data_IF_433097405739
#
_entry.id   IF_433097405739
#
_cell.length_a   1.000
_cell.length_b   1.000
_cell.length_c   1.000
_cell.angle_alpha   90.00
_cell.angle_beta   90.00
_cell.angle_gamma   90.00
#
_symmetry.space_group_name_H-M   'P 1'
#
loop_
_entity.id
_entity.type
_entity.pdbx_description
1 polymer ?
#
# COMPACT_ATOMS: atom_id res chain seq x y z
N UNK A 1 -9.88 6.47 2.42
CA UNK A 1 -10.18 5.49 4.23
C UNK A 1 -10.90 6.53 4.59
N UNK A 2 -10.48 7.89 5.28
CA UNK A 2 -11.31 9.01 6.11
C UNK A 2 -12.77 8.74 5.16
N UNK A 3 -12.83 9.11 4.35
CA UNK A 3 -14.19 9.09 3.70
C UNK A 3 -15.20 7.94 4.36
N UNK A 4 -14.43 6.03 3.58
CA UNK A 4 -15.45 5.45 3.84
C UNK A 4 -15.54 5.28 5.87
N UNK A 5 -14.48 5.57 6.36
CA UNK A 5 -14.93 5.55 8.02
C UNK A 5 -16.25 6.33 7.95
N UNK A 6 -16.24 7.36 7.82
CA UNK A 6 -17.82 7.76 7.89
C UNK A 6 -19.34 7.02 7.83
N UNK A 7 -18.77 5.71 7.48
CA UNK A 7 -20.50 4.73 7.27
C UNK A 7 -20.48 3.77 8.33
N UNK A 8 -19.27 4.13 9.40
CA UNK A 8 -18.47 3.50 10.56
C UNK A 8 -18.77 4.57 12.04
N UNK A 9 -18.48 5.38 11.88
CA UNK A 9 -18.27 6.58 12.97
C UNK A 9 -18.79 7.56 12.54
N UNK A 10 -18.82 8.12 13.24
CA UNK A 10 -19.36 10.42 13.04
C UNK A 10 -17.54 10.59 13.85
N UNK A 11 -16.69 10.51 14.24
CA UNK A 11 -15.51 10.55 14.86
C UNK A 11 -14.31 10.11 14.58
N UNK A 12 -13.90 10.98 13.72
CA UNK A 12 -12.62 10.37 12.82
C UNK A 12 -11.24 11.43 13.41
N UNK A 13 -10.43 11.03 13.87
CA UNK A 13 -9.15 11.63 13.81
C UNK A 13 -8.12 11.94 12.78
N UNK A 14 -7.52 13.01 12.04
CA UNK A 14 -7.14 12.90 10.66
C UNK A 14 -5.25 13.46 11.71
N UNK A 15 -4.76 12.56 11.44
CA UNK A 15 -3.18 12.65 11.90
C UNK A 15 -2.11 12.69 11.02
N UNK A 16 -1.54 13.70 10.96
CA UNK A 16 -0.32 13.84 9.61
C UNK A 16 0.59 15.14 10.48
N UNK A 17 1.64 15.21 9.94
CA UNK A 17 2.46 16.74 9.77
C UNK A 17 1.79 18.10 9.82
N UNK A 18 0.89 17.71 8.92
CA UNK A 18 0.36 19.24 8.16
C UNK A 18 -1.20 17.91 7.58
N UNK A 19 -2.23 17.98 8.94
CA UNK A 19 -3.39 17.26 8.57
C UNK A 19 -4.59 18.28 7.80
N UNK A 20 -4.90 17.82 6.64
CA UNK A 20 -6.19 18.42 6.26
C UNK A 20 -7.48 17.55 6.31
N UNK A 21 -8.62 18.42 6.14
CA UNK A 21 -9.88 17.69 6.58
C UNK A 21 -10.37 17.02 5.10
N UNK A 22 -10.89 16.37 5.37
CA UNK A 22 -11.46 15.31 4.22
C UNK A 22 -13.26 15.60 4.25
N UNK A 23 -13.67 14.80 5.56
CA UNK A 23 -15.19 15.07 6.27
C UNK A 23 -15.69 16.51 7.02
N UNK A 24 -16.54 17.04 7.18
CA UNK A 24 -16.51 18.24 8.08
C UNK A 24 -16.55 17.91 9.39
N UNK A 25 -16.73 16.75 10.04
CA UNK A 25 -16.68 16.25 11.18
C UNK A 25 -14.94 15.84 11.65
N UNK A 26 -14.31 15.85 10.76
CA UNK A 26 -13.04 15.42 11.10
C UNK A 26 -12.68 16.09 12.08
N UNK A 27 -11.56 15.91 13.26
CA UNK A 27 -10.92 16.26 14.05
C UNK A 27 -9.12 16.20 13.39
N UNK A 28 -8.84 17.43 13.61
CA UNK A 28 -6.98 17.26 13.09
C UNK A 28 -6.20 17.67 14.16
N UNK A 29 -5.55 16.64 13.89
CA UNK A 29 -4.24 16.72 14.78
C UNK A 29 -3.05 16.84 14.39
N UNK A 30 -2.08 17.48 14.81
CA UNK A 30 -0.32 18.21 14.11
C UNK A 30 0.15 16.62 15.15
N UNK A 31 1.06 15.87 14.19
CA UNK A 31 2.00 15.34 15.18
C UNK A 31 2.84 14.58 13.87
N UNK A 32 4.15 14.25 14.41
CA UNK A 32 4.79 13.33 13.86
C UNK A 32 5.20 11.93 14.49
N UNK A 33 4.54 11.04 13.38
CA UNK A 33 4.59 9.38 13.89
C UNK A 33 6.07 8.75 14.38
N UNK A 34 6.72 9.84 14.25
CA UNK A 34 8.75 8.97 14.83
C UNK A 34 8.92 9.81 15.77
N UNK A 35 7.54 10.64 16.75
CA UNK A 35 7.89 11.38 17.74
C UNK A 35 6.72 10.18 18.55
N UNK A 36 7.39 9.44 19.82
CA UNK A 36 6.67 9.33 20.60
C UNK A 36 5.59 9.68 21.30
N UNK A 37 5.94 10.98 22.19
CA UNK A 37 4.65 11.73 22.55
C UNK A 37 3.74 12.41 21.93
N UNK A 38 3.99 12.16 20.58
CA UNK A 38 3.31 13.23 19.79
C UNK A 38 2.12 11.77 19.12
N UNK A 39 2.60 10.28 18.69
CA UNK A 39 1.90 9.12 18.75
C UNK A 39 1.21 8.97 19.89
N UNK A 40 1.64 9.18 21.06
CA UNK A 40 0.59 8.66 22.23
C UNK A 40 -0.28 9.76 22.71
N UNK A 41 -0.61 11.31 22.89
CA UNK A 41 -1.36 12.21 22.20
C UNK A 41 -2.35 11.76 21.17
N UNK A 42 -1.91 11.51 20.32
CA UNK A 42 -3.02 11.24 19.11
C UNK A 42 -3.84 10.02 19.09
N UNK A 43 -3.35 8.92 19.60
CA UNK A 43 -4.08 7.58 19.95
C UNK A 43 -5.06 7.71 20.92
N UNK A 44 -4.67 8.57 21.69
CA UNK A 44 -5.09 8.63 23.25
C UNK A 44 -7.22 8.91 23.00
N UNK A 45 -7.59 8.15 23.36
CA UNK A 45 -9.30 8.32 23.11
C UNK A 45 -9.87 8.01 22.22
N UNK A 46 -9.47 6.95 20.52
CA UNK A 46 -9.48 6.28 19.88
C UNK A 46 -9.51 4.66 20.29
N UNK A 47 -10.52 4.40 19.44
CA UNK A 47 -10.72 3.04 19.58
C UNK A 47 -10.21 2.18 18.54
N UNK A 48 -9.80 2.26 17.43
CA UNK A 48 -8.98 2.12 16.43
C UNK A 48 -8.08 3.09 15.73
N UNK A 49 -6.69 2.70 15.26
CA UNK A 49 -6.15 3.24 14.55
C UNK A 49 -5.78 3.01 13.20
N UNK A 50 -5.82 3.43 12.37
CA UNK A 50 -5.36 3.05 11.05
C UNK A 50 -3.59 4.01 10.86
N UNK A 51 -3.00 3.37 10.50
CA UNK A 51 -1.33 3.39 10.24
C UNK A 51 -1.55 3.29 8.76
N UNK A 52 -1.57 4.18 8.18
CA UNK A 52 -1.47 4.42 6.66
C UNK A 52 -0.64 5.48 5.62
N UNK A 53 0.24 5.42 6.84
CA UNK A 53 1.45 6.40 6.55
C UNK A 53 2.29 6.12 5.53
N UNK A 54 3.11 6.84 4.89
CA UNK A 54 4.28 6.48 3.89
C UNK A 54 5.21 7.11 3.57
N UNK A 55 6.22 6.40 3.91
CA UNK A 55 7.79 7.61 4.00
C UNK A 55 8.44 7.63 2.67
N UNK A 56 9.37 8.86 2.20
CA UNK A 56 9.45 9.03 0.98
C UNK A 56 10.59 8.08 0.75
N UNK A 57 10.22 7.49 -0.87
CA UNK A 57 10.64 6.23 -1.59
C UNK A 57 12.22 6.34 -1.66
N UNK A 58 12.92 6.21 -0.40
CA UNK A 58 14.11 6.16 -0.28
C UNK A 58 14.80 5.38 1.04
N UNK A 59 15.25 4.68 0.30
CA UNK A 59 15.91 3.11 1.57
C UNK A 59 16.41 4.01 2.87
N UNK A 60 17.18 4.95 3.07
CA UNK A 60 17.51 5.11 4.02
C UNK A 60 16.55 6.01 4.99
N UNK A 61 15.92 6.75 4.55
CA UNK A 61 14.30 7.08 5.10
C UNK A 61 13.67 5.86 5.95
N UNK A 62 13.52 5.11 4.79
CA UNK A 62 13.24 3.53 5.38
C UNK A 62 13.21 3.14 6.62
N UNK A 63 14.61 2.73 6.80
CA UNK A 63 15.68 2.06 7.64
C UNK A 63 15.66 3.07 9.22
N UNK A 64 15.52 3.82 8.59
CA UNK A 64 15.77 4.90 10.14
C UNK A 64 14.12 5.08 10.20
N UNK A 65 13.02 5.64 9.72
CA UNK A 65 11.95 6.04 10.41
C UNK A 65 10.38 5.23 10.49
N UNK A 66 10.75 3.58 9.64
CA UNK A 66 9.72 2.73 9.76
C UNK A 66 9.52 2.02 11.06
N UNK A 67 11.01 1.15 11.74
CA UNK A 67 10.89 0.56 13.06
C UNK A 67 10.29 1.61 13.71
N UNK A 68 11.40 2.65 14.27
CA UNK A 68 10.30 3.86 14.79
C UNK A 68 8.96 4.14 15.30
N UNK A 69 8.51 4.65 13.57
CA UNK A 69 7.15 4.64 13.80
C UNK A 69 6.17 3.37 14.10
N UNK A 70 6.82 2.12 13.91
CA UNK A 70 5.62 1.16 13.92
C UNK A 70 6.23 0.86 15.56
N UNK A 71 7.05 0.83 15.95
CA UNK A 71 7.08 1.01 17.74
C UNK A 71 6.23 2.14 18.63
N UNK A 72 6.72 3.66 18.18
CA UNK A 72 5.77 4.20 18.20
C UNK A 72 4.03 3.92 18.85
N UNK A 73 3.51 3.63 17.47
CA UNK A 73 2.66 3.11 17.04
C UNK A 73 1.72 1.90 18.18
N UNK A 74 2.51 0.72 18.32
CA UNK A 74 2.73 -0.43 18.90
C UNK A 74 2.36 0.01 20.11
N UNK A 75 3.00 0.78 20.81
CA UNK A 75 3.41 1.08 22.13
C UNK A 75 1.99 2.17 22.85
N UNK A 76 1.51 3.16 21.78
CA UNK A 76 0.75 3.74 21.99
C UNK A 76 -0.76 2.89 21.97
N UNK A 77 -0.83 1.94 21.61
CA UNK A 77 -2.40 1.14 20.92
C UNK A 77 -2.14 0.38 22.30
N UNK A 78 -0.86 -0.19 22.57
CA UNK A 78 -0.80 -1.10 23.74
C UNK A 78 -1.37 -0.22 25.17
N UNK A 79 -1.10 0.74 25.30
CA UNK A 79 -0.81 1.91 26.31
C UNK A 79 -2.62 2.39 26.30
N UNK A 80 -3.15 2.69 25.21
CA UNK A 80 -4.52 2.91 25.53
C UNK A 80 -5.28 1.98 25.49
N UNK A 81 -5.29 0.98 24.93
CA UNK A 81 -6.00 -0.53 24.33
C UNK A 81 -6.85 -0.12 23.15
N UNK A 82 -5.97 0.29 22.27
CA UNK A 82 -6.54 0.75 20.74
C UNK A 82 -6.47 -0.09 19.91
N UNK A 83 -7.04 -0.36 19.67
CA UNK A 83 -6.62 -1.42 18.17
C UNK A 83 -5.98 -0.96 17.05
N UNK A 84 -5.57 -1.59 16.41
CA UNK A 84 -4.88 -1.38 15.22
C UNK A 84 -4.87 -2.26 13.72
N UNK A 85 -5.12 -1.24 12.85
CA UNK A 85 -5.13 -1.64 11.45
C UNK A 85 -4.13 -0.84 10.53
N UNK A 86 -2.98 -2.14 10.15
CA UNK A 86 -1.93 -1.55 9.89
C UNK A 86 -1.64 -2.08 8.24
N UNK A 87 -1.78 -0.83 7.22
CA UNK A 87 -2.06 -0.97 6.35
C UNK A 87 -0.60 -1.07 5.48
N UNK A 88 -0.46 -2.30 4.45
CA UNK A 88 0.82 -2.70 4.34
C UNK A 88 0.71 -3.01 2.71
N UNK A 89 1.70 -3.34 2.16
CA UNK A 89 2.28 -3.38 0.99
C UNK A 89 2.79 -5.28 0.48
N UNK A 90 3.01 -5.54 -0.10
CA UNK A 90 4.01 -6.85 -0.71
C UNK A 90 5.20 -6.97 -0.91
N UNK A 91 6.06 -6.22 -0.53
CA UNK A 91 7.05 -6.26 -0.77
C UNK A 91 7.85 -7.05 0.48
N UNK A 92 7.43 -7.85 1.26
CA UNK A 92 8.15 -8.50 1.97
C UNK A 92 7.58 -9.81 1.36
N UNK A 93 7.18 -10.44 0.42
CA UNK A 93 6.82 -11.65 0.15
C UNK A 93 8.14 -12.32 -0.30
N UNK A 94 8.45 -13.19 -0.56
CA UNK A 94 9.49 -13.72 -1.76
C UNK A 94 9.21 -13.94 -2.75
N UNK A 95 10.39 -13.41 -3.62
CA UNK A 95 10.22 -13.57 -5.32
C UNK A 95 9.42 -14.51 -5.85
N UNK A 96 9.30 -15.68 -5.25
CA UNK A 96 8.33 -16.61 -5.86
C UNK A 96 7.17 -17.20 -5.57
N UNK A 97 6.70 -16.49 -4.58
CA UNK A 97 5.82 -15.78 -4.22
C UNK A 97 4.65 -14.91 -5.42
N UNK A 98 5.21 -13.99 -5.96
CA UNK A 98 4.74 -13.06 -6.74
C UNK A 98 3.82 -13.61 -7.63
N UNK A 99 3.97 -14.39 -8.67
CA UNK A 99 2.87 -14.96 -8.92
C UNK A 99 1.46 -15.17 -8.63
N UNK A 100 1.50 -15.39 -7.66
CA UNK A 100 0.21 -15.83 -7.20
C UNK A 100 0.34 -15.74 -5.44
N UNK A 101 0.57 -14.80 -5.28
CA UNK A 101 0.63 -14.15 -4.01
C UNK A 101 -0.76 -14.50 -2.89
N UNK A 102 -0.66 -14.98 -1.84
CA UNK A 102 -1.19 -15.14 -0.84
C UNK A 102 -1.43 -14.91 0.78
N UNK A 103 -1.99 -14.53 1.68
CA UNK A 103 -1.76 -13.98 3.08
C UNK A 103 -0.56 -15.15 3.56
N UNK A 104 -0.55 -16.49 3.04
CA UNK A 104 0.45 -17.61 3.46
C UNK A 104 1.71 -17.23 3.08
N UNK A 105 1.29 -16.80 1.78
CA UNK A 105 2.69 -16.39 0.79
C UNK A 105 4.05 -16.66 1.86
N UNK A 106 5.07 -17.40 1.11
CA UNK A 106 6.51 -17.12 2.24
C UNK A 106 6.80 -15.57 2.54
N UNK A 107 7.48 -15.27 3.33
CA UNK A 107 8.21 -14.26 3.71
C UNK A 107 9.82 -14.25 3.38
N UNK A 108 10.58 -13.65 2.47
CA UNK A 108 11.31 -13.72 2.45
C UNK A 108 12.16 -12.66 1.08
N UNK A 109 12.11 -11.64 1.41
CA UNK A 109 12.24 -10.50 0.65
C UNK A 109 13.09 -10.34 -0.22
N UNK A 110 13.41 -10.15 -1.75
CA UNK A 110 14.49 -10.03 -2.25
C UNK A 110 15.02 -8.60 -2.79
N UNK A 111 14.66 -7.31 -1.90
CA UNK A 111 15.53 -6.05 -1.86
C UNK A 111 15.48 -5.57 -0.27
N UNK A 112 16.08 -4.54 -0.24
CA UNK A 112 16.85 -3.71 0.61
C UNK A 112 15.04 -3.15 1.80
N UNK A 113 14.30 -3.01 0.42
CA UNK A 113 12.96 -2.29 1.20
C UNK A 113 12.18 -3.45 1.76
N UNK A 114 12.14 -4.55 1.06
CA UNK A 114 11.34 -5.26 1.25
C UNK A 114 11.72 -6.01 3.35
N UNK A 115 13.16 -5.95 3.10
CA UNK A 115 13.43 -6.07 4.59
C UNK A 115 13.24 -5.07 5.32
N UNK A 116 13.00 -4.00 5.40
CA UNK A 116 12.64 -3.01 5.87
C UNK A 116 10.97 -3.40 6.21
N UNK A 117 10.09 -3.91 5.22
CA UNK A 117 9.04 -4.18 5.64
C UNK A 117 8.83 -5.20 6.38
N UNK A 118 9.57 -6.17 5.84
CA UNK A 118 9.62 -7.54 7.06
C UNK A 118 10.02 -7.51 8.45
N UNK A 119 10.90 -6.60 8.70
CA UNK A 119 11.22 -6.07 10.36
C UNK A 119 9.76 -5.50 11.00
N UNK A 120 9.30 -4.42 10.29
CA UNK A 120 7.81 -3.39 11.16
C UNK A 120 6.77 -4.77 11.28
N UNK A 121 6.60 -5.64 9.97
CA UNK A 121 5.30 -6.66 9.93
C UNK A 121 6.22 -7.67 11.69
N UNK A 122 6.93 -8.05 11.51
CA UNK A 122 7.47 -9.17 12.53
C UNK A 122 7.38 -8.57 14.01
N UNK A 123 7.77 -6.79 14.26
CA UNK A 123 7.71 -5.85 15.09
C UNK A 123 5.59 -6.16 15.56
N UNK A 124 5.27 -5.72 14.35
CA UNK A 124 3.33 -5.90 14.68
C UNK A 124 2.63 -7.28 15.25
N UNK A 125 3.67 -8.47 14.28
CA UNK A 125 3.48 -9.71 14.86
C UNK A 125 3.65 -10.53 16.32
N UNK A 126 4.75 -9.80 16.67
CA UNK A 126 5.19 -9.92 18.25
C UNK A 126 4.82 -9.28 19.13
N UNK A 127 3.84 -7.93 18.82
CA UNK A 127 3.41 -7.43 19.48
C UNK A 127 1.52 -8.03 19.84
N UNK A 128 1.37 -9.00 18.55
CA UNK A 128 -0.07 -9.40 18.72
C UNK A 128 0.46 -10.58 19.75
N UNK A 129 1.03 -11.49 19.22
CA UNK A 129 1.35 -12.70 20.04
C UNK A 129 1.72 -12.63 21.49
N UNK A 130 2.47 -12.01 21.82
CA UNK A 130 3.16 -11.69 23.23
C UNK A 130 2.81 -10.57 23.92
N UNK A 131 2.41 -9.35 23.58
CA UNK A 131 1.74 -8.28 24.24
C UNK A 131 0.16 -8.16 24.35
N UNK A 132 -0.44 -9.24 23.36
CA UNK A 132 -1.98 -9.67 23.15
C UNK A 132 -2.61 -7.81 22.77
N UNK A 133 -1.52 -7.30 21.94
CA UNK A 133 -2.05 -6.13 20.64
C UNK A 133 -3.34 -6.85 19.86
N UNK A 134 -4.59 -5.99 20.24
CA UNK A 134 -5.55 -6.05 18.84
C UNK A 134 -4.89 -5.72 17.89
N UNK A 135 -4.52 -6.16 17.04
CA UNK A 135 -4.21 -5.88 15.49
C UNK A 135 -4.35 -6.65 13.74
N UNK A 136 -4.54 -6.29 12.98
CA UNK A 136 -3.99 -6.69 12.11
C UNK A 136 -3.43 -5.84 11.26
N UNK A 137 -3.35 -6.93 9.81
CA UNK A 137 -2.38 -6.17 8.76
C UNK A 137 -3.53 -6.05 7.63
N UNK A 138 -3.84 -5.25 7.15
CA UNK A 138 -4.18 -4.79 5.64
C UNK A 138 -3.47 -4.57 4.06
N UNK A 139 -3.21 -5.86 3.59
CA UNK A 139 -1.91 -5.75 2.36
C UNK A 139 -2.91 -5.51 0.82
N UNK A 140 -2.23 -4.66 0.63
CA UNK A 140 -2.70 -4.22 -0.92
C UNK A 140 -1.67 -4.46 -1.84
N UNK A 141 -2.30 -4.76 -3.04
CA UNK A 141 -1.48 -4.69 -4.15
C UNK A 141 -1.19 -3.52 -4.40
N UNK A 142 -0.39 -3.09 -6.09
CA UNK A 142 -0.37 -1.55 -6.80
C UNK A 142 -2.00 -1.02 -6.97
N UNK A 143 -1.53 0.11 -6.62
CA UNK A 143 -2.62 0.96 -6.91
C UNK A 143 -3.33 1.54 -8.55
N UNK A 144 -3.98 1.36 -7.88
CA UNK A 144 -5.21 2.74 -9.31
C UNK A 144 -6.54 3.07 -8.62
N UNK A 145 -7.02 4.10 -9.85
CA UNK A 145 -8.10 4.89 -8.97
C UNK A 145 -7.82 6.48 -8.45
N UNK A 146 -8.64 6.61 -8.01
CA UNK A 146 -8.34 8.10 -7.31
C UNK A 146 -7.64 8.45 -6.53
N UNK A 147 -6.86 9.70 -6.73
CA UNK A 147 -5.89 9.74 -5.72
C UNK A 147 -4.16 9.12 -5.72
N UNK A 148 -4.33 7.87 -6.82
CA UNK A 148 -3.49 7.10 -6.66
C UNK A 148 -2.29 7.46 -7.91
N UNK A 149 -1.70 8.91 -7.77
CA UNK A 149 -0.80 9.57 -9.10
C UNK A 149 0.07 9.39 -9.42
N UNK A 150 0.62 8.52 -8.28
CA UNK A 150 2.16 7.78 -8.43
C UNK A 150 1.87 6.33 -9.17
N UNK A 151 0.84 5.93 -8.67
CA UNK A 151 1.05 4.18 -9.91
C UNK A 151 1.75 4.55 -10.85
N UNK A 152 1.58 3.22 -11.35
CA UNK A 152 2.32 2.65 -12.83
C UNK A 152 1.12 3.21 -13.69
N UNK A 153 -0.21 2.92 -13.54
CA UNK A 153 -1.11 3.27 -14.54
C UNK A 153 -1.09 4.82 -14.66
N UNK A 154 -1.06 5.45 -13.37
CA UNK A 154 -1.18 7.12 -13.77
C UNK A 154 -0.11 7.37 -14.72
N UNK A 155 1.25 7.35 -13.90
CA UNK A 155 1.90 7.59 -14.56
C UNK A 155 3.01 7.02 -16.04
N UNK A 156 2.59 6.03 -15.82
CA UNK A 156 2.81 5.17 -17.02
C UNK A 156 1.97 5.47 -18.54
N UNK A 157 0.52 5.05 -18.14
CA UNK A 157 -0.60 5.42 -19.21
C UNK A 157 -1.30 6.37 -19.13
N UNK A 158 -2.06 6.73 -18.04
CA UNK A 158 -3.15 7.67 -18.01
C UNK A 158 -2.57 9.52 -18.04
N UNK A 159 -1.22 9.41 -17.51
CA UNK A 159 -0.99 11.03 -17.75
C UNK A 159 -0.04 11.43 -19.08
N UNK A 160 0.55 10.25 -19.75
CA UNK A 160 0.96 10.05 -21.31
C UNK A 160 0.04 10.65 -22.06
N UNK A 161 -1.72 9.33 -22.36
CA UNK A 161 -2.48 9.66 -22.90
C UNK A 161 -3.02 11.23 -22.92
N UNK A 162 -3.04 11.60 -21.78
CA UNK A 162 -3.79 13.34 -21.64
C UNK A 162 -3.34 14.07 -22.31
N UNK A 163 -1.74 14.27 -22.15
CA UNK A 163 -0.74 14.89 -22.92
C UNK A 163 0.13 14.24 -24.54
N UNK A 164 -1.12 13.27 -25.62
CA UNK A 164 -0.65 13.20 -26.34
C UNK A 164 0.58 12.29 -26.98
N UNK A 165 1.13 11.33 -25.63
CA UNK A 165 2.06 11.08 -25.85
C UNK A 165 1.77 9.75 -25.97
N UNK A 166 3.01 9.05 -26.27
CA UNK A 166 2.91 6.75 -26.06
C UNK A 166 3.14 6.70 -24.53
N UNK A 167 2.10 6.22 -24.20
CA UNK A 167 2.14 4.94 -22.88
C UNK A 167 3.26 4.50 -22.92
N UNK A 168 3.51 4.23 -21.11
CA UNK A 168 4.72 3.26 -21.25
C UNK A 168 4.59 2.35 -20.48
N UNK A 169 5.26 0.92 -20.53
CA UNK A 169 4.95 0.16 -19.46
C UNK A 169 6.43 -0.29 -18.83
N UNK A 170 6.38 -1.11 -17.49
CA UNK A 170 7.88 -1.28 -16.86
C UNK A 170 8.24 -2.63 -17.51
N UNK A 171 8.88 -3.32 -17.83
CA UNK A 171 9.95 -4.90 -18.07
C UNK A 171 8.83 -5.45 -18.92
N UNK A 172 7.73 -5.83 -18.61
CA UNK A 172 7.09 -6.65 -19.29
C UNK A 172 5.72 -6.36 -19.49
N UNK A 173 4.75 -6.13 -20.92
CA UNK A 173 3.41 -5.94 -21.07
C UNK A 173 2.70 -6.89 -20.95
N UNK A 174 3.38 -8.41 -21.44
CA UNK A 174 2.54 -9.21 -21.66
C UNK A 174 2.21 -10.23 -20.45
N UNK A 175 2.61 -9.92 -19.31
CA UNK A 175 2.81 -10.08 -17.88
C UNK A 175 1.20 -9.39 -17.12
N UNK A 176 0.63 -10.92 -16.37
CA UNK A 176 -0.20 -10.05 -16.07
C UNK A 176 0.45 -9.22 -14.42
N UNK A 177 -0.22 -8.65 -14.23
CA UNK A 177 -0.45 -7.80 -13.08
C UNK A 177 -1.38 -7.06 -12.32
N UNK A 178 -2.06 -7.44 -10.96
CA UNK A 178 -2.84 -7.11 -10.24
C UNK A 178 -2.58 -5.77 -9.70
N UNK A 179 -4.08 -5.16 -9.83
CA UNK A 179 -3.92 -3.98 -9.31
C UNK A 179 -5.22 -3.51 -8.88
N UNK A 180 -4.70 -2.74 -7.14
CA UNK A 180 -6.11 -2.67 -6.41
C UNK A 180 -6.69 -1.69 -6.77
N UNK A 181 -7.96 -0.94 -6.65
CA UNK A 181 -8.92 0.26 -6.64
C UNK A 181 -8.84 0.35 -5.78
N UNK A 182 -8.57 2.05 -5.49
CA UNK A 182 -8.03 2.99 -4.23
C UNK A 182 -9.59 3.15 -3.36
N UNK A 183 -10.43 3.11 -4.07
CA UNK A 183 -11.92 3.19 -3.34
C UNK A 183 -12.25 1.77 -2.52
N UNK A 184 -12.02 0.82 -2.67
CA UNK A 184 -11.77 -0.84 -2.72
C UNK A 184 -11.19 -1.30 -1.43
N UNK A 185 -10.00 -0.80 -1.63
CA UNK A 185 -8.92 -0.88 -0.32
C UNK A 185 -9.23 0.11 0.59
N UNK A 186 -10.00 1.46 0.39
CA UNK A 186 -10.71 2.02 1.64
C UNK A 186 -11.19 1.56 2.43
N UNK A 187 -12.58 0.98 1.32
CA UNK A 187 -13.68 0.55 2.24
C UNK A 187 -13.45 -0.85 2.86
N UNK A 188 -12.58 -1.82 2.52
CA UNK A 188 -12.07 -2.69 2.87
C UNK A 188 -11.38 -2.99 3.94
N UNK A 189 -10.09 -2.08 3.91
CA UNK A 189 -9.62 -1.42 5.15
C UNK A 189 -10.23 -0.94 6.19
N UNK A 190 -11.75 -0.02 6.04
CA UNK A 190 -12.35 0.73 7.35
C UNK A 190 -13.46 -0.83 7.65
N UNK A 191 -13.67 -1.19 7.02
CA UNK A 191 -14.69 -2.62 7.21
C UNK A 191 -13.74 -4.01 8.30
N UNK A 192 -12.47 -4.18 8.01
CA UNK A 192 -12.06 -4.45 8.47
C UNK A 192 -11.74 -4.23 9.54
N UNK A 193 -11.21 -2.81 9.87
CA UNK A 193 -10.77 -2.10 11.38
C UNK A 193 -12.57 -2.21 12.39
N UNK A 194 -13.59 -2.58 11.69
CA UNK A 194 -14.92 -2.73 12.40
C UNK A 194 -15.08 -3.57 12.75
N UNK A 195 -14.47 -4.66 12.31
CA UNK A 195 -15.03 -6.50 12.55
C UNK A 195 -13.85 -7.02 13.10
N UNK A 196 -14.37 -7.16 14.20
CA UNK A 196 -13.85 -7.78 15.68
C UNK A 196 -13.25 -9.13 15.36
N UNK A 197 -13.60 -10.18 14.28
CA UNK A 197 -12.85 -11.25 14.32
C UNK A 197 -11.93 -11.14 13.29
N UNK A 198 -12.10 -10.12 12.57
CA UNK A 198 -11.00 -9.86 11.72
C UNK A 198 -9.58 -9.86 12.24
N UNK A 199 -9.32 -9.11 13.55
CA UNK A 199 -8.39 -8.88 14.31
C UNK A 199 -7.12 -9.93 14.43
N UNK A 200 -6.07 -9.71 14.57
CA UNK A 200 -4.99 -11.51 14.64
C UNK A 200 -4.60 -12.25 13.56
N UNK A 201 -4.44 -11.18 11.91
CA UNK A 201 -4.62 -12.06 10.75
C UNK A 201 -4.22 -10.96 10.10
N UNK A 202 -3.54 -11.55 8.78
CA UNK A 202 -3.45 -10.92 7.81
C UNK A 202 -4.70 -10.70 6.36
N UNK A 203 -4.90 -9.50 5.77
CA UNK A 203 -5.79 -9.90 4.88
C UNK A 203 -5.35 -8.99 3.13
N UNK A 204 -5.69 -9.67 2.57
CA UNK A 204 -5.31 -9.22 1.28
C UNK A 204 -6.86 -8.47 0.86
N UNK A 205 -6.65 -6.72 0.61
CA UNK A 205 -7.34 -5.59 0.43
C UNK A 205 -8.29 -6.55 -1.02
N UNK A 206 -9.68 -6.35 -1.38
CA UNK A 206 -10.21 -6.76 -2.54
C UNK A 206 -9.75 -6.20 -3.50
N UNK A 207 -9.37 -7.13 -4.56
CA UNK A 207 -8.58 -6.87 -5.87
C UNK A 207 -9.01 -7.13 -7.01
N UNK A 208 -9.33 -6.89 -7.82
CA UNK A 208 -10.15 -7.65 -9.41
C UNK A 208 -9.14 -8.99 -9.51
N UNK A 209 -9.84 -10.17 -9.75
CA UNK A 209 -9.23 -11.28 -9.66
C UNK A 209 -9.12 -11.69 -11.64
N UNK A 210 -9.40 -11.06 -12.32
CA UNK A 210 -9.47 -10.59 -13.91
C UNK A 210 -7.78 -10.33 -13.88
N UNK A 211 -7.34 -11.50 -14.35
CA UNK A 211 -5.64 -11.66 -14.71
C UNK A 211 -5.69 -11.06 -16.12
N UNK A 212 -5.69 -9.72 -15.25
CA UNK A 212 -5.04 -8.64 -16.79
C UNK A 212 -3.22 -8.44 -17.03
N UNK A 213 -3.04 -8.52 -18.16
CA UNK A 213 -1.89 -8.00 -18.84
C UNK A 213 -1.46 -6.34 -18.47
N UNK A 214 -0.02 -5.98 -18.53
CA UNK A 214 0.02 -4.58 -18.51
C UNK A 214 -0.92 -4.23 -20.42
N UNK A 215 -0.54 -4.61 -21.16
CA UNK A 215 -1.17 -4.81 -22.62
C UNK A 215 -2.83 -4.18 -22.49
N UNK A 216 -3.35 -4.94 -21.96
CA UNK A 216 -4.68 -5.47 -21.65
C UNK A 216 -5.02 -4.00 -20.84
N UNK A 217 -3.94 -3.24 -19.70
CA UNK A 217 -4.64 -1.99 -19.14
C UNK A 217 -4.40 -1.22 -19.98
N UNK A 218 -3.52 -1.28 -20.73
CA UNK A 218 -3.51 0.05 -22.03
C UNK A 218 -4.41 0.09 -22.76
N UNK A 219 -5.35 -0.96 -23.18
CA UNK A 219 -6.10 -1.18 -24.01
C UNK A 219 -7.19 -0.43 -23.75
N UNK A 220 -7.19 -1.06 -21.84
CA UNK A 220 -8.47 -0.39 -21.66
C UNK A 220 -8.97 0.88 -21.55
N UNK A 221 -7.07 1.47 -20.97
CA UNK A 221 -7.06 2.98 -20.70
C UNK A 221 -7.27 3.90 -22.15
N UNK A 222 -6.72 3.40 -23.30
CA UNK A 222 -6.90 4.01 -24.70
C UNK A 222 -8.37 3.98 -25.17
N UNK A 223 -8.95 2.68 -25.03
CA UNK A 223 -10.50 2.62 -25.41
C UNK A 223 -11.52 3.47 -24.16
N UNK A 224 -11.41 3.95 -23.27
CA UNK A 224 -12.37 4.66 -22.33
C UNK A 224 -12.01 6.18 -22.44
N UNK A 225 -10.27 6.40 -22.95
CA UNK A 225 -9.57 7.96 -23.84
C UNK A 225 -10.20 8.03 -25.43
N UNK A 226 -11.10 7.25 -25.52
CA UNK A 226 -10.64 7.47 -27.19
C UNK A 226 -9.62 7.72 -27.92
N UNK A 227 -8.34 7.08 -27.64
CA UNK A 227 -6.92 7.28 -27.98
C UNK A 227 -6.52 6.24 -28.83
N UNK A 228 -5.26 6.07 -29.25
CA UNK A 228 -5.11 4.84 -29.71
C UNK A 228 -3.89 4.51 -29.03
N UNK A 229 -3.62 3.03 -28.89
CA UNK A 229 -3.01 2.44 -27.87
C UNK A 229 -1.67 2.08 -27.95
N UNK A 230 -0.60 3.39 -28.02
CA UNK A 230 0.73 3.48 -28.54
C UNK A 230 1.33 3.70 -27.09
N UNK A 231 2.06 2.42 -26.96
CA UNK A 231 3.22 2.60 -26.02
C UNK A 231 4.84 1.90 -26.20
N UNK A 232 5.68 2.33 -25.48
CA UNK A 232 6.82 1.61 -25.20
C UNK A 232 7.10 1.10 -23.76
N UNK A 233 7.96 -0.43 -24.49
CA UNK A 233 8.39 -0.94 -22.72
C UNK A 233 9.69 -0.21 -22.31
N UNK A 234 9.38 0.47 -21.12
CA UNK A 234 11.00 0.82 -20.26
C UNK A 234 11.35 -0.66 -20.04
N UNK A 235 12.21 -1.25 -20.44
CA UNK A 235 13.29 -2.01 -20.14
C UNK A 235 14.59 -1.93 -19.00
N UNK A 236 15.00 -3.17 -18.65
CA UNK A 236 16.30 -2.77 -17.67
C UNK A 236 17.24 -2.18 -17.74
N UNK A 237 17.67 -2.09 -19.09
CA UNK A 237 18.65 -1.13 -19.91
C UNK A 237 18.38 0.60 -19.62
N UNK A 238 17.14 0.59 -19.86
CA UNK A 238 16.75 1.61 -19.89
C UNK A 238 16.63 2.49 -18.85
N UNK A 239 15.71 1.95 -17.47
CA UNK A 239 15.55 2.16 -16.10
C UNK A 239 17.08 2.43 -15.82
N UNK A 240 18.04 1.01 -16.16
CA UNK A 240 19.12 1.30 -15.41
C UNK A 240 19.74 2.87 -15.88
N UNK A 241 19.92 3.23 -17.31
CA UNK A 241 20.41 4.26 -17.69
C UNK A 241 19.78 5.64 -17.08
N UNK A 242 18.30 5.56 -16.67
CA UNK A 242 17.48 7.21 -16.57
C UNK A 242 18.30 6.82 -14.98
N UNK A 243 18.23 6.25 -14.21
CA UNK A 243 18.82 5.83 -12.93
C UNK A 243 20.02 6.14 -12.44
N UNK A 244 20.61 6.53 -13.52
CA UNK A 244 21.90 7.34 -13.52
C UNK A 244 21.65 8.83 -13.28
N UNK A 245 20.88 9.49 -13.44
CA UNK A 245 20.23 10.74 -13.74
C UNK A 245 19.60 10.93 -12.35
N UNK A 246 18.53 9.84 -12.39
CA UNK A 246 17.05 10.53 -11.56
C UNK A 246 17.58 8.77 -10.07
N UNK A 247 17.43 9.83 -8.97
CA UNK A 247 17.58 9.25 -7.44
C UNK A 247 16.25 8.22 -6.89
N UNK A 248 15.05 9.18 -7.88
CA UNK A 248 13.69 8.03 -7.22
C UNK A 248 13.44 7.23 -8.42
N UNK A 249 14.30 7.18 -10.19
CA UNK A 249 13.85 5.68 -10.57
C UNK A 249 15.17 4.65 -10.34
N UNK A 250 16.51 5.62 -9.66
CA UNK A 250 17.37 4.51 -8.97
C UNK A 250 16.77 3.56 -7.88
N UNK A 251 15.95 4.10 -7.37
CA UNK A 251 15.23 3.48 -5.93
C UNK A 251 14.41 2.64 -6.34
N UNK A 252 13.51 2.35 -7.15
CA UNK A 252 12.94 1.99 -8.20
C UNK A 252 13.26 0.42 -8.66
N UNK A 253 14.13 0.77 -8.51
CA UNK A 253 15.49 -0.25 -9.72
C UNK A 253 15.37 -1.66 -9.08
N UNK A 254 15.04 -1.81 -7.90
CA UNK A 254 15.38 -3.25 -7.00
C UNK A 254 13.97 -3.46 -6.81
N UNK A 255 12.52 -2.73 -7.04
CA UNK A 255 11.34 -3.58 -7.61
C UNK A 255 11.30 -4.07 -9.08
N UNK A 256 11.72 -3.97 -9.96
CA UNK A 256 11.59 -4.69 -11.17
C UNK A 256 11.15 -6.08 -11.32
N UNK A 257 11.50 -6.72 -10.14
CA UNK A 257 11.20 -8.05 -9.97
C UNK A 257 9.57 -8.30 -10.03
N UNK A 258 9.09 -7.52 -9.69
CA UNK A 258 7.24 -7.63 -9.52
C UNK A 258 7.00 -6.91 -10.90
N UNK A 259 7.64 -6.57 -12.02
CA UNK A 259 7.64 -6.31 -13.34
C UNK A 259 7.87 -7.18 -14.50
N UNK A 260 8.65 -8.10 -13.96
CA UNK A 260 9.19 -9.10 -15.29
C UNK A 260 8.53 -10.52 -15.08
N UNK A 261 7.74 -10.58 -14.16
CA UNK A 261 6.94 -11.81 -14.50
C UNK A 261 5.39 -11.66 -14.17
N UNK A 262 4.85 -12.79 -13.65
CA UNK A 262 3.47 -12.58 -13.45
C UNK A 262 3.15 -11.85 -11.96
N UNK A 263 2.50 -10.73 -11.88
CA UNK A 263 1.99 -10.43 -10.34
C UNK A 263 0.76 -11.17 -10.24
N UNK A 264 0.43 -11.34 -9.46
CA UNK A 264 -1.06 -11.84 -9.18
C UNK A 264 -1.28 -11.57 -7.22
N UNK A 265 -2.21 -11.16 -7.79
CA UNK A 265 -2.53 -10.97 -5.57
C UNK A 265 -3.92 -11.49 -5.56
N UNK A 266 -3.89 -12.97 -4.80
CA UNK A 266 -5.25 -13.13 -4.70
C UNK A 266 -5.71 -13.03 -3.18
N UNK A 267 -7.01 -11.88 -3.70
CA UNK A 267 -7.64 -11.40 -2.27
C UNK A 267 -9.12 -12.16 -2.31
N UNK A 268 -9.09 -13.61 -2.70
CA UNK A 268 -10.02 -14.73 -2.49
C UNK A 268 -10.59 -15.05 -1.20
N UNK A 269 -9.75 -15.09 -0.02
CA UNK A 269 -9.94 -14.57 1.70
C UNK A 269 -10.96 -13.45 1.86
N UNK A 270 -10.33 -12.41 1.60
CA UNK A 270 -11.74 -11.20 1.55
C UNK A 270 -13.18 -11.35 1.21
N UNK A 271 -12.84 -11.91 0.06
CA UNK A 271 -14.42 -12.11 -0.81
C UNK A 271 -14.97 -13.36 -0.53
N UNK A 272 -14.45 -13.91 0.14
CA UNK A 272 -15.18 -15.57 0.64
C UNK A 272 -16.21 -15.00 2.15
N UNK A 273 -15.10 -14.25 2.97
CA UNK A 273 -15.93 -13.31 3.99
C UNK A 273 -16.31 -12.18 3.86
N UNK A 274 -16.40 -11.30 3.05
CA UNK A 274 -16.83 -10.30 3.26
C UNK A 274 -17.85 -10.29 1.61
#
# INVERSE_FOLDING_TARGET
>A
LAKELGNFTDRVRLVARNPQRVNETDELFKADVTNKEDVLKAVAGSDVVYLTIGFEYNLNVWRKNWPVAMQNVIDACLQHKTKLVFFDNVYLYSKEAIPHMTEDSPINPPTKKGEVREIIFKMLMDAIEQKGLKALVARSADFYGPGAKNSLLSIGVIDNFIKGKKAFWQSDADKIHSMTFTPDAAMGTALLGNTDDAYGQVWHLPTSQEKLTGKEYINLVATAMNVKPRYYILNKFLIAMIGLFSKQVKELREMQYQNDQNYFFDSSKFEKRF
#
